data_IF_086554302449
#
_entry.id   IF_086554302449
#
_cell.length_a   1.000
_cell.length_b   1.000
_cell.length_c   1.000
_cell.angle_alpha   90.00
_cell.angle_beta   90.00
_cell.angle_gamma   90.00
#
_symmetry.space_group_name_H-M   'P 1'
#
loop_
_entity.id
_entity.type
_entity.pdbx_description
1 polymer ?
#
# COMPACT_ATOMS: atom_id res chain seq x y z
N UNK A 1 -85.47 -5.99 15.89
CA UNK A 1 -85.46 -5.09 14.67
C UNK A 1 -84.09 -5.35 14.73
N UNK A 2 -83.89 -5.49 12.99
CA UNK A 2 -82.89 -6.24 12.17
C UNK A 2 -81.43 -5.25 12.00
N UNK A 3 -80.14 -5.51 12.61
CA UNK A 3 -79.00 -5.23 12.38
C UNK A 3 -77.78 -6.38 12.04
N UNK A 4 -77.66 -6.99 10.84
CA UNK A 4 -76.86 -7.01 9.65
C UNK A 4 -75.34 -7.48 10.31
N UNK A 5 -74.61 -8.38 9.92
CA UNK A 5 -73.43 -8.90 9.82
C UNK A 5 -72.82 -8.23 9.14
N UNK A 6 -71.61 -8.06 9.35
CA UNK A 6 -70.37 -7.49 8.28
C UNK A 6 -69.14 -8.70 8.90
N UNK A 7 -69.07 -9.89 8.40
CA UNK A 7 -67.74 -10.75 8.45
C UNK A 7 -66.91 -9.69 7.75
N UNK A 8 -65.96 -9.31 8.14
CA UNK A 8 -64.44 -8.99 7.70
C UNK A 8 -63.83 -10.60 7.49
N UNK A 9 -63.87 -10.76 5.82
CA UNK A 9 -62.99 -11.94 5.55
C UNK A 9 -61.29 -11.26 5.39
N UNK A 10 -61.01 -11.29 6.17
CA UNK A 10 -58.88 -11.58 6.24
C UNK A 10 -58.43 -12.67 5.04
N UNK A 11 -58.32 -12.26 4.21
CA UNK A 11 -57.46 -12.73 3.28
C UNK A 11 -56.23 -12.27 3.65
N UNK A 12 -55.37 -13.67 4.74
CA UNK A 12 -53.89 -13.97 4.92
C UNK A 12 -53.27 -13.66 3.21
N UNK A 13 -52.67 -12.74 3.31
CA UNK A 13 -51.36 -12.55 2.06
C UNK A 13 -50.34 -13.25 3.00
N UNK A 14 -49.94 -14.49 2.57
CA UNK A 14 -48.38 -15.23 3.35
C UNK A 14 -47.39 -14.79 2.11
N UNK A 15 -46.65 -13.38 3.04
CA UNK A 15 -45.72 -13.14 2.47
C UNK A 15 -44.98 -14.42 1.93
N UNK A 16 -44.52 -14.90 1.52
CA UNK A 16 -43.10 -15.87 0.88
C UNK A 16 -42.21 -14.78 0.71
N UNK A 17 -40.98 -14.78 1.92
CA UNK A 17 -39.45 -14.10 1.80
C UNK A 17 -39.26 -15.51 1.42
N UNK A 18 -39.07 -15.35 -0.24
CA UNK A 18 -37.93 -15.85 -0.53
C UNK A 18 -36.31 -15.43 -0.15
N UNK A 19 -36.05 -15.74 1.09
CA UNK A 19 -34.67 -15.74 1.32
C UNK A 19 -33.52 -15.93 0.04
N UNK A 20 -32.79 -14.95 -0.75
CA UNK A 20 -31.74 -15.18 -1.50
C UNK A 20 -30.88 -16.23 -1.11
N UNK A 21 -30.94 -17.42 -1.66
CA UNK A 21 -29.50 -18.33 -1.41
C UNK A 21 -28.86 -18.00 -2.01
N UNK A 22 -27.71 -17.62 -0.91
CA UNK A 22 -26.34 -16.98 -1.25
C UNK A 22 -25.66 -18.15 -1.58
N UNK A 23 -25.71 -18.05 -3.10
CA UNK A 23 -24.85 -19.31 -3.64
C UNK A 23 -23.76 -18.84 -3.58
N UNK A 24 -22.80 -19.44 -2.71
CA UNK A 24 -21.63 -19.72 -2.53
C UNK A 24 -21.33 -19.40 -4.04
N UNK A 25 -20.17 -18.85 -4.47
CA UNK A 25 -19.53 -18.26 -5.65
C UNK A 25 -18.29 -19.30 -6.04
N UNK A 26 -18.57 -20.32 -6.34
CA UNK A 26 -17.44 -21.05 -7.29
C UNK A 26 -15.60 -20.79 -7.08
N UNK A 27 -15.28 -21.74 -6.22
CA UNK A 27 -13.80 -21.69 -6.00
C UNK A 27 -13.58 -21.94 -7.69
N UNK A 28 -12.35 -21.35 -7.87
CA UNK A 28 -11.73 -21.52 -9.33
C UNK A 28 -11.45 -20.80 -10.21
N UNK A 29 -10.05 -19.61 -10.01
CA UNK A 29 -9.77 -18.74 -11.20
C UNK A 29 -8.93 -18.21 -10.53
N UNK A 30 -7.42 -18.48 -10.62
CA UNK A 30 -6.04 -17.85 -10.10
C UNK A 30 -6.24 -16.71 -11.56
N UNK A 31 -6.75 -15.64 -10.55
CA UNK A 31 -6.60 -14.16 -10.95
C UNK A 31 -5.21 -14.26 -11.39
N UNK A 32 -4.36 -14.67 -12.84
CA UNK A 32 -3.04 -14.31 -13.18
C UNK A 32 -2.96 -12.60 -13.67
N UNK A 33 -2.81 -11.95 -12.38
CA UNK A 33 -2.64 -10.40 -12.10
C UNK A 33 -1.29 -10.43 -12.81
N UNK A 34 -0.74 -9.61 -13.27
CA UNK A 34 0.25 -9.22 -13.41
C UNK A 34 1.12 -9.49 -12.27
N UNK A 35 2.36 -10.25 -11.96
CA UNK A 35 2.97 -10.25 -10.70
C UNK A 35 3.61 -8.89 -10.56
N UNK A 36 3.87 -8.32 -9.28
CA UNK A 36 4.66 -7.60 -8.83
C UNK A 36 5.85 -7.23 -9.35
N UNK A 37 6.24 -7.31 -10.55
CA UNK A 37 7.48 -7.71 -11.62
C UNK A 37 8.32 -6.30 -11.45
N UNK A 38 9.03 -5.82 -11.64
CA UNK A 38 9.57 -4.38 -11.70
C UNK A 38 10.63 -5.01 -12.97
N UNK A 39 10.13 -3.26 -14.18
CA UNK A 39 10.24 -3.47 -15.82
C UNK A 39 10.87 -2.42 -15.49
N UNK A 40 11.27 -2.03 -17.16
CA UNK A 40 11.25 -0.46 -17.40
C UNK A 40 10.35 0.29 -18.01
N UNK A 41 9.07 0.06 -17.72
CA UNK A 41 7.53 0.33 -17.58
C UNK A 41 7.20 0.97 -16.34
N UNK A 42 7.50 -0.19 -15.41
CA UNK A 42 7.26 0.25 -13.93
C UNK A 42 8.06 1.46 -13.32
N UNK A 43 9.82 1.61 -13.64
CA UNK A 43 9.92 2.41 -13.79
C UNK A 43 9.71 3.69 -13.85
N UNK A 44 9.50 3.67 -15.49
CA UNK A 44 8.67 5.01 -16.27
C UNK A 44 7.63 5.33 -15.29
N UNK A 45 6.44 4.58 -14.71
CA UNK A 45 5.58 5.16 -14.25
C UNK A 45 5.96 5.63 -12.80
N UNK A 46 6.89 5.11 -12.24
CA UNK A 46 7.62 5.66 -10.76
C UNK A 46 8.52 7.23 -11.05
N UNK A 47 8.83 7.02 -12.49
CA UNK A 47 9.39 8.73 -12.62
C UNK A 47 7.85 9.49 -13.11
N UNK A 48 7.14 9.19 -14.17
CA UNK A 48 5.74 10.08 -14.05
C UNK A 48 5.20 10.16 -13.34
N UNK A 49 4.80 9.24 -12.32
CA UNK A 49 3.56 9.71 -10.85
C UNK A 49 4.57 10.58 -9.43
N UNK A 50 6.28 10.73 -10.17
CA UNK A 50 6.76 11.18 -9.00
C UNK A 50 6.18 13.06 -9.69
N UNK A 51 6.64 13.27 -10.84
CA UNK A 51 6.86 14.46 -11.87
C UNK A 51 5.20 15.05 -11.92
N UNK A 52 4.06 14.53 -11.77
CA UNK A 52 2.37 14.53 -11.32
C UNK A 52 2.53 14.64 -10.31
N UNK A 53 2.83 14.26 -9.14
CA UNK A 53 3.05 14.62 -7.54
C UNK A 53 3.78 15.48 -7.24
N UNK A 54 4.65 16.58 -8.30
CA UNK A 54 5.62 17.80 -7.94
C UNK A 54 7.03 17.25 -6.70
N UNK A 55 7.36 15.97 -7.30
CA UNK A 55 8.02 15.21 -6.37
C UNK A 55 9.33 15.51 -6.61
N UNK A 56 9.91 16.58 -6.08
CA UNK A 56 11.59 17.25 -6.46
C UNK A 56 12.42 15.67 -5.71
N UNK A 57 13.59 15.58 -7.14
CA UNK A 57 14.69 14.64 -6.59
C UNK A 57 15.75 15.15 -5.72
N UNK A 58 16.09 14.63 -4.51
CA UNK A 58 16.74 14.64 -3.70
C UNK A 58 18.13 14.81 -3.67
N UNK A 59 18.89 15.87 -4.59
CA UNK A 59 19.91 16.26 -4.80
C UNK A 59 20.99 15.18 -3.57
N UNK A 60 21.48 16.14 -2.78
CA UNK A 60 22.20 16.09 -1.59
C UNK A 60 21.86 16.78 -0.41
N UNK A 61 22.38 16.51 0.53
CA UNK A 61 22.25 17.12 1.93
C UNK A 61 21.01 18.43 2.33
N UNK A 62 22.00 19.50 1.25
CA UNK A 62 21.27 20.66 1.36
C UNK A 62 19.45 20.80 1.42
N UNK A 63 19.52 19.70 -0.16
CA UNK A 63 17.53 19.76 -0.73
C UNK A 63 17.41 18.62 0.53
N UNK A 64 17.58 17.93 1.39
CA UNK A 64 16.89 17.15 2.10
C UNK A 64 16.66 17.90 3.19
N UNK A 65 17.91 18.87 4.07
CA UNK A 65 17.29 19.68 4.64
C UNK A 65 16.05 20.85 4.60
N UNK A 66 16.16 21.31 3.57
CA UNK A 66 15.40 22.32 2.69
C UNK A 66 13.94 21.67 2.96
N UNK A 67 13.67 20.75 2.45
CA UNK A 67 12.70 19.41 2.34
C UNK A 67 11.78 19.05 3.82
N UNK A 68 12.91 19.08 4.84
CA UNK A 68 12.60 19.01 5.89
C UNK A 68 12.21 20.00 6.93
N UNK A 69 12.66 21.19 6.72
CA UNK A 69 12.40 22.31 6.69
C UNK A 69 10.91 22.61 6.43
N UNK A 70 10.94 22.26 5.39
CA UNK A 70 9.37 22.68 4.94
C UNK A 70 8.23 21.61 5.21
N UNK A 71 8.66 20.52 5.55
CA UNK A 71 7.92 19.44 6.53
C UNK A 71 7.12 18.55 4.75
N UNK A 72 8.09 19.16 3.70
CA UNK A 72 8.12 18.11 2.72
C UNK A 72 8.72 16.92 2.84
N UNK A 73 9.74 16.44 3.58
CA UNK A 73 9.43 14.96 4.19
C UNK A 73 9.87 15.06 5.61
N UNK A 74 9.26 13.63 5.80
CA UNK A 74 9.11 13.62 7.79
C UNK A 74 10.23 12.48 8.10
N UNK A 75 10.24 12.61 9.23
CA UNK A 75 10.66 11.06 10.17
C UNK A 75 10.31 9.97 9.73
N UNK A 76 10.39 8.88 9.31
CA UNK A 76 9.96 7.66 9.41
C UNK A 76 9.11 7.21 10.70
N UNK A 77 7.41 7.08 10.79
CA UNK A 77 6.92 6.74 11.80
C UNK A 77 6.86 5.50 12.21
N UNK A 78 7.47 4.89 13.13
CA UNK A 78 7.91 3.73 14.26
C UNK A 78 6.04 3.67 15.17
N UNK A 79 5.32 2.55 14.81
CA UNK A 79 4.03 2.37 15.82
C UNK A 79 4.00 0.77 16.12
N UNK A 80 2.88 0.31 16.75
CA UNK A 80 2.68 -0.88 17.54
C UNK A 80 2.67 -1.98 16.11
N UNK A 81 2.38 -1.40 14.67
CA UNK A 81 2.02 -2.07 13.24
C UNK A 81 3.18 -1.88 12.66
N UNK A 82 4.36 -0.60 13.06
CA UNK A 82 5.51 -0.47 11.99
C UNK A 82 6.96 -0.34 12.85
N UNK A 83 7.68 -0.99 12.77
CA UNK A 83 9.04 -1.39 12.82
C UNK A 83 9.94 -1.08 11.68
N UNK A 84 10.58 -0.01 12.08
CA UNK A 84 12.09 0.49 11.13
C UNK A 84 13.00 -0.84 11.63
N UNK A 85 13.94 -1.21 10.43
CA UNK A 85 15.12 -2.32 10.34
C UNK A 85 16.22 -1.31 11.36
N UNK A 86 16.92 -1.91 12.48
CA UNK A 86 18.02 -1.00 12.97
C UNK A 86 19.24 -0.85 12.58
N UNK A 87 19.40 -1.73 11.23
CA UNK A 87 20.34 -1.10 10.92
C UNK A 87 20.10 -0.17 9.73
N UNK A 88 19.03 0.48 9.54
CA UNK A 88 18.71 1.48 8.29
C UNK A 88 19.40 2.81 8.99
N UNK A 89 20.31 3.26 8.90
CA UNK A 89 20.73 4.85 9.87
C UNK A 89 19.79 5.71 9.89
N UNK A 90 20.21 6.19 10.50
CA UNK A 90 18.78 7.18 11.03
C UNK A 90 18.92 8.44 10.13
N UNK A 91 19.76 8.53 9.60
CA UNK A 91 20.03 9.70 8.59
C UNK A 91 19.19 9.04 7.12
N UNK A 92 18.91 8.29 7.12
CA UNK A 92 17.88 7.53 6.06
C UNK A 92 16.45 7.49 6.28
N UNK A 93 16.27 7.71 7.55
CA UNK A 93 14.90 7.43 8.48
C UNK A 93 13.74 8.70 8.07
N UNK A 94 13.71 8.83 6.56
CA UNK A 94 12.83 9.51 6.74
C UNK A 94 12.10 9.15 4.71
N UNK A 95 10.87 9.64 4.83
CA UNK A 95 9.86 9.76 3.54
C UNK A 95 8.91 10.83 3.51
N UNK A 96 8.32 11.20 2.12
CA UNK A 96 7.06 11.85 1.87
C UNK A 96 5.88 11.36 2.53
N UNK A 97 5.49 12.59 3.59
CA UNK A 97 4.15 11.99 4.66
C UNK A 97 3.53 11.17 3.95
N UNK A 98 2.94 11.30 2.35
CA UNK A 98 2.46 10.35 2.24
C UNK A 98 2.55 8.97 2.33
N UNK A 99 4.04 8.58 1.93
CA UNK A 99 4.29 6.98 2.23
C UNK A 99 4.25 6.64 3.64
N UNK A 100 4.46 7.83 4.31
CA UNK A 100 4.46 7.44 6.16
C UNK A 100 2.86 6.87 6.22
N UNK A 101 1.66 7.94 5.58
CA UNK A 101 0.77 7.33 5.76
C UNK A 101 0.43 5.86 4.99
N UNK A 102 0.78 6.01 4.13
CA UNK A 102 0.91 4.34 3.54
C UNK A 102 1.17 3.49 4.55
N UNK A 103 2.12 3.50 4.79
CA UNK A 103 2.78 2.47 5.61
C UNK A 103 1.92 2.18 6.93
N UNK A 104 1.11 3.55 7.32
CA UNK A 104 0.43 3.15 8.58
C UNK A 104 -0.75 2.31 8.39
N UNK A 105 -1.10 2.45 7.59
CA UNK A 105 -2.50 2.15 6.76
C UNK A 105 -2.57 0.16 6.72
N UNK A 106 -1.30 0.37 5.56
CA UNK A 106 -0.98 -1.05 5.57
C UNK A 106 -0.77 -2.11 6.78
N UNK A 107 0.05 -1.25 7.27
CA UNK A 107 0.44 -1.97 8.81
C UNK A 107 -0.52 -2.25 9.28
N UNK A 108 -1.52 -0.93 9.97
CA UNK A 108 -2.65 -1.07 10.80
C UNK A 108 -3.61 -2.52 10.32
N UNK A 109 -3.38 -2.25 8.81
CA UNK A 109 -4.46 -3.34 8.06
C UNK A 109 -3.94 -5.18 8.72
N UNK A 110 -2.47 -5.08 8.03
CA UNK A 110 -1.62 -5.92 8.11
C UNK A 110 -1.63 -6.93 9.50
N UNK A 111 -1.34 -5.82 10.79
CA UNK A 111 -1.04 -6.39 12.08
C UNK A 111 -2.67 -6.60 12.73
N UNK A 112 -3.66 -6.39 11.93
CA UNK A 112 -5.12 -6.75 12.51
C UNK A 112 -5.40 -7.94 12.24
N UNK A 113 -4.76 -8.34 10.91
CA UNK A 113 -4.87 -9.87 10.66
C UNK A 113 -4.55 -10.86 10.96
N UNK A 114 -2.73 -10.47 11.34
CA UNK A 114 -1.82 -11.42 11.91
C UNK A 114 -0.79 -11.07 12.55
N UNK A 115 -1.31 -10.35 13.42
CA UNK A 115 -0.53 -9.68 14.95
C UNK A 115 0.94 -9.56 14.52
N UNK A 116 1.44 -9.21 13.33
CA UNK A 116 3.01 -9.25 13.35
C UNK A 116 3.05 -7.95 12.77
N UNK A 117 3.97 -7.02 12.79
CA UNK A 117 4.26 -5.63 12.74
C UNK A 117 4.88 -5.75 11.25
N UNK A 118 5.31 -4.98 10.23
CA UNK A 118 5.56 -4.59 8.63
C UNK A 118 7.17 -3.97 9.37
N UNK A 119 7.90 -4.45 8.98
CA UNK A 119 9.54 -3.82 9.09
C UNK A 119 9.60 -3.30 7.73
N UNK A 120 10.32 -2.17 7.85
CA UNK A 120 10.75 -1.33 6.62
C UNK A 120 12.39 -1.31 6.81
N UNK A 121 12.84 -1.59 5.40
CA UNK A 121 14.25 -1.84 5.44
C UNK A 121 14.92 -0.58 5.03
N UNK A 122 14.34 0.14 3.98
CA UNK A 122 14.81 1.58 3.78
C UNK A 122 13.56 2.12 3.09
N UNK A 123 13.93 3.99 2.92
CA UNK A 123 12.99 4.69 2.42
C UNK A 123 13.46 5.97 1.65
N UNK A 124 13.81 7.01 1.66
CA UNK A 124 14.12 8.04 1.31
C UNK A 124 16.01 8.07 0.93
N UNK A 125 16.71 8.47 0.02
CA UNK A 125 17.80 8.60 -0.11
C UNK A 125 18.56 9.84 -0.94
N UNK A 126 19.65 10.33 -1.09
CA UNK A 126 19.97 11.33 -2.10
C UNK A 126 20.21 10.60 -3.44
N UNK A 127 20.44 11.50 -4.61
CA UNK A 127 20.92 11.07 -5.80
C UNK A 127 22.64 10.81 -5.40
N UNK A 128 23.31 11.95 -4.63
CA UNK A 128 24.63 11.70 -4.63
C UNK A 128 25.03 10.24 -3.29
N UNK A 129 24.31 9.85 -2.72
CA UNK A 129 24.24 8.54 -1.82
C UNK A 129 24.26 7.40 -3.41
N UNK A 130 23.20 7.67 -4.45
CA UNK A 130 22.84 7.04 -5.39
C UNK A 130 23.49 6.01 -6.02
N UNK A 131 24.48 7.16 -6.40
CA UNK A 131 25.77 7.29 -7.14
C UNK A 131 26.47 6.39 -6.65
N UNK A 132 26.87 6.73 -5.55
CA UNK A 132 28.14 6.57 -4.50
C UNK A 132 27.48 4.72 -4.53
N UNK A 133 26.21 3.98 -4.02
CA UNK A 133 26.05 2.92 -4.48
C UNK A 133 26.18 2.40 -5.68
N UNK A 134 25.87 2.71 -6.96
CA UNK A 134 26.08 2.27 -8.10
C UNK A 134 27.69 2.01 -8.34
N UNK A 135 28.32 2.60 -7.97
CA UNK A 135 30.03 2.40 -8.06
C UNK A 135 30.67 0.81 -7.37
N UNK A 136 29.48 0.59 -6.18
CA UNK A 136 29.52 -0.68 -5.61
C UNK A 136 28.68 -1.49 -5.72
N UNK A 137 27.37 -1.20 -6.70
CA UNK A 137 26.50 -1.97 -6.67
C UNK A 137 26.34 -1.51 -8.32
N UNK A 138 26.86 -2.54 -9.27
CA UNK A 138 26.60 -2.26 -10.76
C UNK A 138 24.41 -2.53 -11.15
N UNK A 139 23.76 -3.31 -10.26
CA UNK A 139 22.31 -3.41 -10.67
C UNK A 139 21.51 -2.19 -9.99
N UNK A 140 22.14 -1.40 -9.08
CA UNK A 140 21.63 -0.11 -8.67
C UNK A 140 20.94 0.63 -9.81
N UNK A 141 19.76 0.94 -9.93
CA UNK A 141 19.19 1.88 -11.14
C UNK A 141 20.43 3.35 -10.67
N UNK A 142 19.65 4.03 -12.19
CA UNK A 142 20.33 5.24 -12.64
C UNK A 142 20.09 6.15 -11.59
N UNK A 143 21.36 7.24 -10.80
CA UNK A 143 20.79 8.03 -9.57
C UNK A 143 20.02 8.91 -10.01
N UNK A 144 19.68 9.65 -11.28
CA UNK A 144 19.01 10.60 -11.58
C UNK A 144 17.69 9.90 -12.01
N UNK A 145 17.14 8.63 -12.06
CA UNK A 145 16.16 7.48 -12.23
C UNK A 145 15.73 7.08 -10.74
N UNK A 146 16.25 6.94 -10.03
CA UNK A 146 16.34 6.24 -9.02
C UNK A 146 15.11 6.71 -8.03
N UNK A 147 13.92 5.71 -7.62
CA UNK A 147 12.68 6.15 -7.27
C UNK A 147 12.62 6.99 -5.41
N UNK A 148 13.71 5.93 -4.89
CA UNK A 148 14.05 6.49 -3.55
C UNK A 148 14.60 8.21 -3.58
N UNK A 149 15.19 8.35 -4.32
CA UNK A 149 15.12 9.64 -4.40
C UNK A 149 14.17 11.01 -4.24
N UNK A 150 13.05 10.53 -4.67
CA UNK A 150 11.92 11.30 -4.14
C UNK A 150 11.50 11.47 -2.97
N UNK A 151 11.60 10.67 -2.00
CA UNK A 151 11.31 10.21 -0.67
C UNK A 151 9.89 9.40 -0.63
N UNK A 152 9.14 9.18 -1.80
CA UNK A 152 8.30 8.48 -1.73
C UNK A 152 8.08 7.04 -1.63
N UNK A 153 9.79 6.15 -2.31
CA UNK A 153 9.73 5.12 -1.70
C UNK A 153 9.85 4.37 -0.62
N UNK A 154 9.78 3.33 -0.50
CA UNK A 154 9.64 2.16 0.78
C UNK A 154 9.79 0.88 0.38
N UNK A 155 11.30 -0.06 1.19
CA UNK A 155 11.03 -0.96 1.11
C UNK A 155 10.49 -2.07 2.40
N UNK A 156 9.21 -2.98 2.10
CA UNK A 156 9.06 -3.60 2.99
C UNK A 156 9.56 -5.15 3.02
N UNK A 157 10.30 -5.75 4.31
CA UNK A 157 11.20 -6.69 4.62
C UNK A 157 10.29 -7.78 4.33
N UNK A 158 10.30 -8.91 3.41
CA UNK A 158 9.31 -10.18 3.61
C UNK A 158 10.30 -11.22 4.07
N UNK A 159 11.60 -11.17 4.83
CA UNK A 159 12.12 -12.28 5.46
C UNK A 159 11.48 -12.47 6.69
N UNK A 160 10.77 -11.82 7.20
CA UNK A 160 9.80 -11.89 8.32
C UNK A 160 8.47 -12.51 8.46
N UNK A 161 8.12 -12.47 7.07
CA UNK A 161 6.55 -12.93 6.38
C UNK A 161 6.55 -14.36 6.20
N UNK A 162 5.68 -14.93 6.70
CA UNK A 162 5.08 -16.35 6.14
C UNK A 162 4.58 -16.24 4.92
N UNK A 163 5.07 -16.99 4.13
CA UNK A 163 4.18 -17.39 2.77
C UNK A 163 2.79 -16.44 2.67
N UNK A 164 1.39 -17.23 3.50
CA UNK A 164 0.47 -16.37 3.82
C UNK A 164 0.62 -15.16 3.76
N UNK A 165 1.57 -14.42 4.21
CA UNK A 165 1.82 -12.88 4.70
C UNK A 165 1.95 -12.62 3.58
N UNK A 166 3.01 -13.31 2.59
CA UNK A 166 3.57 -12.26 1.73
C UNK A 166 2.18 -12.43 0.48
N UNK A 167 1.37 -13.63 0.37
CA UNK A 167 0.31 -13.68 -0.46
C UNK A 167 -0.66 -12.86 -0.19
N UNK A 168 -0.99 -12.67 1.24
CA UNK A 168 -2.06 -11.59 1.30
C UNK A 168 -1.28 -9.88 1.20
N UNK A 169 0.28 -9.72 1.11
CA UNK A 169 0.99 -8.48 0.64
C UNK A 169 0.58 -8.36 -0.71
N UNK A 170 0.92 -9.28 -1.55
CA UNK A 170 1.16 -9.48 -3.02
C UNK A 170 -0.83 -8.78 -3.06
N UNK A 171 -1.64 -9.60 -2.75
CA UNK A 171 -2.84 -9.49 -3.19
C UNK A 171 -3.07 -7.67 -2.78
N UNK A 172 -3.00 -6.95 -1.54
CA UNK A 172 -2.63 -5.87 -0.85
C UNK A 172 -2.15 -5.28 -2.35
N UNK A 173 -1.10 -5.05 -2.42
CA UNK A 173 -0.42 -4.01 -3.48
C UNK A 173 -0.94 -4.21 -4.66
N UNK A 174 -1.33 -5.22 -5.30
CA UNK A 174 -2.06 -5.18 -6.49
C UNK A 174 -3.17 -4.45 -6.54
N UNK A 175 -3.89 -4.50 -5.73
CA UNK A 175 -5.79 -3.67 -5.72
C UNK A 175 -4.66 -2.10 -5.69
N UNK A 176 -3.99 -2.26 -4.98
CA UNK A 176 -3.77 -0.25 -4.74
C UNK A 176 -3.35 0.16 -5.97
N UNK A 177 -2.31 -0.58 -6.88
CA UNK A 177 -1.91 -0.78 -8.29
C UNK A 177 -2.56 -0.62 -9.40
N UNK A 178 -3.87 -1.29 -9.12
CA UNK A 178 -5.29 -1.07 -9.97
C UNK A 178 -5.62 0.10 -9.61
N UNK A 179 -5.63 0.50 -8.69
CA UNK A 179 -6.17 1.82 -8.01
C UNK A 179 -5.61 3.03 -8.85
N UNK A 180 -4.04 2.70 -9.14
CA UNK A 180 -2.99 4.00 -9.42
C UNK A 180 -2.20 4.71 -8.62
N UNK A 181 -2.71 4.45 -7.22
CA UNK A 181 -2.00 4.97 -6.31
C UNK A 181 -0.78 4.47 -5.82
N UNK A 182 -0.36 3.56 -5.83
CA UNK A 182 1.26 2.89 -5.95
C UNK A 182 1.52 2.89 -7.45
N UNK A 183 2.74 2.49 -7.37
CA UNK A 183 3.73 0.96 -7.99
C UNK A 183 4.20 0.26 -7.23
N UNK A 184 4.33 -0.83 -6.96
CA UNK A 184 4.88 -2.04 -6.44
C UNK A 184 5.70 -2.88 -7.41
N UNK A 185 6.91 -3.56 -6.61
CA UNK A 185 8.20 -4.40 -7.33
C UNK A 185 8.15 -4.94 -5.76
N UNK A 186 8.54 -6.57 -6.04
CA UNK A 186 8.51 -7.59 -5.70
C UNK A 186 9.76 -8.07 -5.57
N UNK A 187 10.94 -7.24 -5.16
CA UNK A 187 12.40 -7.71 -5.07
C UNK A 187 12.54 -9.02 -4.38
N UNK A 188 12.89 -10.04 -5.59
CA UNK A 188 13.70 -11.48 -5.07
C UNK A 188 15.15 -11.22 -4.14
N UNK A 189 16.00 -10.23 -4.95
CA UNK A 189 17.38 -10.42 -4.25
C UNK A 189 17.40 -9.66 -3.24
N UNK A 190 16.61 -8.48 -2.91
CA UNK A 190 16.59 -7.84 -2.03
C UNK A 190 15.77 -8.31 -0.88
N UNK A 191 14.85 -9.11 -1.38
CA UNK A 191 14.03 -10.01 -0.57
C UNK A 191 13.23 -8.50 0.06
N UNK A 192 12.53 -7.99 -0.36
CA UNK A 192 11.43 -6.69 0.11
C UNK A 192 10.39 -6.57 -1.08
N UNK A 193 9.02 -5.86 -0.67
CA UNK A 193 8.31 -5.60 -1.38
C UNK A 193 9.32 -3.69 -1.77
N UNK A 194 9.62 -3.38 -2.68
CA UNK A 194 9.59 -1.93 -2.77
C UNK A 194 8.61 -1.52 -3.71
N UNK A 195 7.91 -0.18 -2.94
CA UNK A 195 6.85 0.64 -2.89
C UNK A 195 7.14 1.93 -3.11
N UNK A 196 6.77 2.65 -4.17
CA UNK A 196 6.28 3.92 -4.73
C UNK A 196 4.95 4.30 -4.17
N UNK A 197 5.00 5.47 -3.69
CA UNK A 197 3.59 5.96 -3.54
C UNK A 197 3.11 7.31 -4.03
N UNK A 198 1.98 7.55 -4.96
CA UNK A 198 1.93 8.58 -5.24
C UNK A 198 1.10 9.28 -4.36
N UNK A 199 0.94 10.85 -5.02
CA UNK A 199 0.30 11.87 -4.50
C UNK A 199 -0.78 11.86 -4.06
N UNK A 200 -1.51 11.04 -4.52
CA UNK A 200 -3.36 11.00 -4.37
C UNK A 200 -4.21 9.72 -3.53
N UNK A 201 -2.69 9.02 -3.00
CA UNK A 201 -3.00 8.30 -2.19
C UNK A 201 -4.14 8.27 -0.80
N UNK A 202 -4.11 9.91 -0.77
CA UNK A 202 -5.04 10.51 0.91
C UNK A 202 -6.03 10.66 0.44
N UNK A 203 -7.01 10.09 -0.53
CA UNK A 203 -8.14 9.92 -1.08
C UNK A 203 -8.93 8.89 -0.78
N UNK A 204 -8.02 7.65 -0.11
CA UNK A 204 -8.51 6.64 0.18
C UNK A 204 -9.16 6.57 1.54
N UNK A 205 -10.66 7.17 1.73
CA UNK A 205 -11.00 6.99 2.45
C UNK A 205 -11.67 5.79 3.52
N UNK A 206 -11.22 4.91 3.28
CA UNK A 206 -11.98 3.36 3.37
C UNK A 206 -11.26 2.56 3.50
N UNK A 207 -11.16 1.91 4.76
CA UNK A 207 -10.09 0.61 5.00
C UNK A 207 -10.77 -0.29 4.16
N UNK A 208 -9.39 -0.93 3.45
CA UNK A 208 -9.79 -1.93 3.11
C UNK A 208 -10.70 -3.52 3.39
N UNK A 209 -10.78 -3.35 4.81
CA UNK A 209 -11.75 -4.27 5.46
C UNK A 209 -12.63 -4.17 4.91
N UNK A 210 -13.47 -5.01 4.21
CA UNK A 210 -14.91 -5.36 3.76
C UNK A 210 -15.72 -5.42 5.02
N UNK A 211 -16.56 -4.68 5.46
CA UNK A 211 -17.21 -4.94 6.46
C UNK A 211 -18.29 -5.86 6.71
N UNK A 212 -18.08 -7.13 6.95
CA UNK A 212 -19.31 -7.92 7.23
C UNK A 212 -20.22 -7.31 7.56
N UNK A 213 -21.60 -7.41 7.05
CA UNK A 213 -22.55 -6.85 7.26
C UNK A 213 -23.30 -7.43 9.13
N UNK A 214 -23.11 -6.54 10.11
CA UNK A 214 -23.50 -7.09 11.34
C UNK A 214 -25.12 -8.00 10.59
N UNK A 215 -25.53 -8.77 11.24
CA UNK A 215 -26.31 -9.76 11.54
C UNK A 215 -27.26 -9.55 12.52
#
# INVERSE_FOLDING_TARGET
>A
MKKLFVTFLFVGAALIVVAPSVQAAPGGGRRSWPELVGSPESLDRQIAGADRAGFVRIRNDKILQRLQKARAVVPLQRSRFVVIDPRLAPKWRWCRPIANRFLQDIGRTFYSRFRSRLQVNSAGRTILYQRELKRRNPNATDPERAPHTTGATVDIAKLSMSERQRNWMRDYLMRLEAQGVIEATEEHSQTVFHVMVFGHYQNQSTPLVRRRPRR
#
